data_IF_081927964431
#
_entry.id   IF_081927964431
#
_cell.length_a   1.000
_cell.length_b   1.000
_cell.length_c   1.000
_cell.angle_alpha   90.00
_cell.angle_beta   90.00
_cell.angle_gamma   90.00
#
_symmetry.space_group_name_H-M   'P 1'
#
loop_
_entity.id
_entity.type
_entity.pdbx_description
1 polymer ?
#
# COMPACT_ATOMS: atom_id res chain seq x y z
N UNK A 1 26.02 28.28 -24.86
CA UNK A 1 26.27 27.55 -23.42
C UNK A 1 25.33 26.01 -23.51
N UNK A 2 25.76 25.03 -23.98
CA UNK A 2 24.62 23.91 -23.39
C UNK A 2 24.78 22.88 -21.86
N UNK A 3 24.49 23.50 -21.19
CA UNK A 3 24.51 22.66 -19.63
C UNK A 3 25.16 21.52 -19.77
N UNK A 4 25.64 21.03 -19.80
CA UNK A 4 26.50 19.89 -19.62
C UNK A 4 25.79 19.03 -18.76
N UNK A 5 24.24 18.73 -18.58
CA UNK A 5 23.82 17.65 -17.79
C UNK A 5 25.05 16.38 -17.09
N UNK A 6 26.01 16.34 -16.76
CA UNK A 6 26.55 15.14 -17.03
C UNK A 6 25.97 13.88 -16.86
N UNK A 7 26.75 13.47 -17.94
CA UNK A 7 25.96 11.92 -17.68
C UNK A 7 26.02 10.99 -16.32
N UNK A 8 25.34 11.22 -15.37
CA UNK A 8 24.95 10.74 -14.52
C UNK A 8 24.24 9.35 -14.77
N UNK A 9 24.78 8.06 -13.73
CA UNK A 9 24.57 6.82 -13.86
C UNK A 9 22.93 6.60 -13.33
N UNK A 10 22.53 5.50 -13.82
CA UNK A 10 21.12 5.54 -13.39
C UNK A 10 20.89 5.56 -12.05
N UNK A 11 21.94 5.24 -11.08
CA UNK A 11 21.55 4.93 -9.56
C UNK A 11 21.02 6.39 -9.14
N UNK A 12 22.27 7.43 -9.66
CA UNK A 12 22.24 8.85 -9.47
C UNK A 12 20.94 9.03 -9.86
N UNK A 13 20.34 9.08 -11.60
CA UNK A 13 19.08 9.46 -11.57
C UNK A 13 18.14 8.77 -11.03
N UNK A 14 18.14 7.77 -10.25
CA UNK A 14 17.47 7.50 -9.66
C UNK A 14 16.61 8.02 -8.07
N UNK A 15 18.02 8.30 -7.13
CA UNK A 15 18.27 9.01 -6.17
C UNK A 15 18.06 10.45 -6.38
N UNK A 16 18.08 11.18 -7.53
CA UNK A 16 17.56 12.03 -7.74
C UNK A 16 15.90 12.88 -8.10
N UNK A 17 15.69 11.66 -8.17
CA UNK A 17 13.69 11.19 -8.59
C UNK A 17 13.56 11.01 -7.48
N UNK A 18 13.68 10.15 -6.69
CA UNK A 18 13.23 10.07 -5.15
C UNK A 18 13.24 11.12 -4.66
N UNK A 19 14.63 11.78 -4.43
CA UNK A 19 14.31 13.02 -3.47
C UNK A 19 13.57 14.24 -4.30
N UNK A 20 12.80 14.31 -5.34
CA UNK A 20 12.54 15.49 -5.91
C UNK A 20 10.78 15.20 -5.89
N UNK A 21 10.33 14.05 -5.72
CA UNK A 21 9.11 13.12 -5.83
C UNK A 21 8.50 12.37 -5.03
N UNK A 22 9.35 11.58 -3.99
CA UNK A 22 8.94 11.02 -2.75
C UNK A 22 9.99 11.31 -1.82
N UNK A 23 9.38 13.01 -1.62
CA UNK A 23 9.86 13.74 -0.33
C UNK A 23 8.69 13.57 0.99
N UNK A 24 8.74 13.51 1.74
CA UNK A 24 7.97 13.83 3.01
C UNK A 24 6.46 14.25 3.10
N UNK A 25 6.29 15.37 2.16
CA UNK A 25 4.87 15.93 1.44
C UNK A 25 4.58 14.71 0.60
N UNK A 26 5.39 14.46 -0.22
CA UNK A 26 4.66 12.91 -0.41
C UNK A 26 4.36 11.98 0.10
N UNK A 27 4.97 11.50 0.85
CA UNK A 27 4.72 10.37 1.95
C UNK A 27 3.31 10.88 2.64
N UNK A 28 3.02 12.22 3.11
CA UNK A 28 2.36 12.34 3.94
C UNK A 28 1.03 12.23 3.23
N UNK A 29 0.67 12.93 1.76
CA UNK A 29 -0.38 12.43 1.02
C UNK A 29 -0.45 11.20 0.54
N UNK A 30 0.27 10.76 0.67
CA UNK A 30 -0.10 9.08 -0.06
C UNK A 30 -0.19 8.53 1.36
N UNK A 31 -0.07 8.92 2.71
CA UNK A 31 -0.83 8.29 4.15
C UNK A 31 -2.24 8.98 4.42
N UNK A 32 -2.42 9.86 4.37
CA UNK A 32 -3.86 11.15 4.20
C UNK A 32 -4.51 10.16 3.32
N UNK A 33 -4.32 9.34 1.84
CA UNK A 33 -5.05 9.34 0.78
C UNK A 33 -5.50 7.65 1.33
N UNK A 34 -4.66 6.72 2.00
CA UNK A 34 -4.73 5.67 2.76
C UNK A 34 -5.68 5.63 3.78
N UNK A 35 -5.35 6.40 4.78
CA UNK A 35 -6.14 6.46 6.06
C UNK A 35 -7.28 7.02 5.50
N UNK A 36 -8.22 7.90 4.65
CA UNK A 36 -9.21 8.06 4.35
C UNK A 36 -9.84 7.75 3.57
N UNK A 37 -9.05 6.52 3.05
CA UNK A 37 -9.75 5.33 2.02
C UNK A 37 -10.63 4.45 2.88
N UNK A 38 -11.69 4.50 2.95
CA UNK A 38 -12.94 3.39 3.72
C UNK A 38 -13.33 2.61 2.26
N UNK A 39 -13.09 1.76 2.04
CA UNK A 39 -13.86 0.80 1.24
C UNK A 39 -15.77 0.62 1.19
N UNK A 40 -16.22 0.86 -0.12
CA UNK A 40 -17.77 0.54 -0.05
C UNK A 40 -18.00 0.25 -1.54
N UNK A 41 -18.75 -1.17 -0.73
CA UNK A 41 -19.07 -2.36 -1.85
C UNK A 41 -19.91 -1.89 -3.16
N UNK A 42 -20.96 -0.77 -2.65
CA UNK A 42 -21.59 -0.27 -3.51
C UNK A 42 -21.22 0.72 -4.66
N UNK A 43 -20.25 1.32 -4.71
CA UNK A 43 -19.37 2.37 -5.17
C UNK A 43 -17.66 1.96 -5.74
N UNK A 44 -17.41 0.99 -4.88
CA UNK A 44 -16.09 0.47 -5.20
C UNK A 44 -15.65 -0.91 -5.89
N UNK A 45 -15.05 -0.86 -7.10
CA UNK A 45 -14.88 -2.19 -7.45
C UNK A 45 -14.40 -3.02 -6.82
N UNK A 46 -13.94 -4.44 -6.02
CA UNK A 46 -13.07 -4.72 -4.73
C UNK A 46 -11.69 -5.30 -5.36
N UNK A 47 -11.35 -5.50 -6.32
CA UNK A 47 -10.28 -5.82 -7.33
C UNK A 47 -9.16 -4.36 -7.03
N UNK A 48 -10.06 -3.08 -8.02
CA UNK A 48 -9.36 -2.07 -8.53
C UNK A 48 -8.43 -1.29 -6.67
N UNK A 49 -9.96 -1.30 -6.21
CA UNK A 49 -9.48 -0.26 -4.67
C UNK A 49 -8.77 -1.02 -4.09
N UNK A 50 -8.50 -2.42 -3.76
CA UNK A 50 -7.77 -3.19 -3.08
C UNK A 50 -6.52 -3.25 -3.48
N UNK A 51 -5.87 -3.18 -4.73
CA UNK A 51 -4.79 -2.77 -5.80
C UNK A 51 -4.05 -1.82 -5.66
N UNK A 52 -5.01 -0.88 -5.38
CA UNK A 52 -4.76 0.54 -5.28
C UNK A 52 -4.33 0.91 -3.70
N UNK A 53 -5.05 0.22 -2.55
CA UNK A 53 -4.77 0.61 -1.68
C UNK A 53 -3.15 -0.47 -1.27
N UNK A 54 -2.90 -1.37 -1.71
CA UNK A 54 -1.66 -2.23 -1.70
C UNK A 54 -0.57 -1.57 -2.24
N UNK A 55 -0.68 -0.58 -3.29
CA UNK A 55 0.67 -0.18 -3.99
C UNK A 55 0.69 0.85 -3.06
N UNK A 56 -0.50 1.29 -2.81
CA UNK A 56 0.11 2.96 -1.67
C UNK A 56 1.27 2.43 -0.54
N UNK A 57 0.36 1.31 0.24
CA UNK A 57 1.16 0.97 1.15
C UNK A 57 2.61 -0.15 1.30
N UNK A 58 2.49 -0.61 -0.52
CA UNK A 58 4.11 -0.74 -0.79
C UNK A 58 5.45 0.19 -1.64
N UNK A 59 4.81 1.46 -1.26
CA UNK A 59 5.20 2.35 -1.54
C UNK A 59 5.96 3.65 -0.27
N UNK A 60 4.96 3.45 0.70
CA UNK A 60 5.33 3.85 1.78
C UNK A 60 6.37 3.04 2.75
N UNK A 61 6.20 1.71 2.30
CA UNK A 61 6.28 1.01 3.72
C UNK A 61 7.17 -0.65 2.59
N UNK A 62 8.05 -0.54 1.89
CA UNK A 62 8.71 -1.57 0.97
C UNK A 62 9.24 -2.91 1.75
N UNK A 63 9.05 -2.55 3.17
CA UNK A 63 10.02 -3.31 4.12
C UNK A 63 8.75 -4.38 4.42
N UNK A 64 7.77 -3.98 4.47
CA UNK A 64 6.30 -4.42 5.37
C UNK A 64 6.00 -5.90 4.64
N UNK A 65 5.69 -7.19 5.51
CA UNK A 65 5.64 -8.44 4.84
C UNK A 65 3.62 -8.00 4.01
N UNK A 66 3.55 -8.93 3.34
CA UNK A 66 2.12 -9.12 2.19
C UNK A 66 0.72 -9.04 3.09
N UNK A 67 1.21 -9.98 4.12
CA UNK A 67 0.18 -10.37 5.01
C UNK A 67 -0.29 -8.96 5.85
N UNK A 68 0.96 -8.41 6.15
CA UNK A 68 0.74 -7.44 6.93
C UNK A 68 0.09 -5.69 6.53
N UNK A 69 0.16 -5.74 4.85
CA UNK A 69 -0.08 -5.01 4.09
C UNK A 69 -1.97 -5.42 3.72
N UNK A 70 -1.75 -6.54 3.70
CA UNK A 70 -3.48 -7.22 3.48
C UNK A 70 -4.26 -7.21 5.03
N UNK A 71 -3.98 -6.95 6.00
CA UNK A 71 -4.26 -6.72 7.38
C UNK A 71 -4.80 -5.20 7.68
N UNK A 72 -3.48 -4.75 7.28
CA UNK A 72 -3.94 -3.09 6.83
C UNK A 72 -5.42 -2.44 6.18
N UNK A 73 -5.25 -3.04 4.77
CA UNK A 73 -6.19 -3.18 3.67
C UNK A 73 -8.36 -3.35 3.88
N UNK A 74 -7.75 -4.91 5.23
CA UNK A 74 -8.97 -5.39 5.40
C UNK A 74 -9.71 -4.56 6.65
N UNK A 75 -8.91 -4.09 7.18
CA UNK A 75 -9.34 -2.71 8.67
C UNK A 75 -9.93 -1.73 7.83
N UNK A 76 -10.33 -1.41 6.35
CA UNK A 76 -10.55 -0.32 5.27
C UNK A 76 -11.94 -1.08 5.23
N UNK A 77 -12.31 -2.03 5.19
CA UNK A 77 -13.47 -2.60 5.05
C UNK A 77 -14.37 -2.65 6.00
N UNK A 78 -14.32 -2.73 6.99
CA UNK A 78 -15.19 -2.00 8.63
C UNK A 78 -15.77 -3.60 8.45
N UNK A 79 -16.22 -3.54 10.22
CA UNK A 79 -17.31 -3.98 10.31
C UNK A 79 -17.57 -5.79 9.55
N UNK A 80 -18.12 -5.99 9.15
CA UNK A 80 -18.94 -7.31 8.80
C UNK A 80 -17.75 -8.29 7.61
N UNK A 81 -17.70 -7.47 6.79
CA UNK A 81 -16.74 -8.06 5.48
C UNK A 81 -15.16 -8.64 6.51
N UNK A 82 -14.56 -7.80 7.35
CA UNK A 82 -13.43 -7.84 8.45
C UNK A 82 -13.85 -9.01 9.62
N UNK A 83 -14.63 -9.32 9.91
CA UNK A 83 -15.63 -10.30 10.36
C UNK A 83 -15.32 -11.86 9.72
N UNK A 84 -15.93 -11.92 8.92
CA UNK A 84 -16.68 -12.55 7.87
C UNK A 84 -15.29 -13.28 7.41
N UNK A 85 -14.62 -11.96 6.95
CA UNK A 85 -12.96 -12.84 6.08
C UNK A 85 -12.37 -13.70 7.26
N UNK A 86 -12.39 -13.14 8.66
CA UNK A 86 -11.36 -13.11 9.63
C UNK A 86 -12.01 -14.57 10.08
N UNK A 87 -13.30 -15.08 9.99
CA UNK A 87 -13.73 -16.18 10.89
C UNK A 87 -13.84 -17.35 10.04
N UNK A 88 -13.03 -17.22 8.45
CA UNK A 88 -13.17 -18.10 7.19
C UNK A 88 -11.75 -18.31 7.32
N UNK A 89 -10.61 -17.42 7.63
CA UNK A 89 -9.26 -17.66 7.50
C UNK A 89 -8.62 -18.27 8.76
N UNK A 90 -9.48 -18.15 10.01
CA UNK A 90 -9.01 -18.90 10.70
C UNK A 90 -8.93 -20.74 10.51
N UNK A 91 -7.41 -21.23 10.39
CA UNK A 91 -6.94 -22.40 9.92
C UNK A 91 -8.14 -23.53 10.96
N UNK A 92 -8.23 -24.54 10.12
CA UNK A 92 -9.00 -25.97 10.42
C UNK A 92 -8.20 -26.12 12.28
N UNK A 93 -8.78 -25.52 13.21
CA UNK A 93 -8.26 -26.43 14.64
C UNK A 93 -7.70 -27.34 14.36
N UNK A 94 -6.29 -27.03 14.84
CA UNK A 94 -5.06 -28.30 14.96
C UNK A 94 -5.94 -29.28 15.91
N UNK A 95 -5.93 -30.32 14.77
CA UNK A 95 -6.28 -31.46 15.77
C UNK A 95 -5.02 -32.16 16.28
N UNK A 96 -4.35 -31.77 17.05
CA UNK A 96 -3.54 -32.31 18.14
C UNK A 96 -4.42 -33.75 18.58
N UNK A 97 -4.32 -34.69 18.32
CA UNK A 97 -4.19 -36.34 18.63
C UNK A 97 -3.24 -36.54 19.71
#
# INVERSE_FOLDING_TARGET
MRIDHGQHDWPWCKCEIITKWANNSWRFKMENAFESAIFNSEKDETLTWFLKQKYRLSSLHPDMSDSMINMKILRKCGGELEHVIKCRCVEPCSTED
#
